data_IF_492899397440
#
_entry.id   IF_492899397440
#
_cell.length_a   1.000
_cell.length_b   1.000
_cell.length_c   1.000
_cell.angle_alpha   90.00
_cell.angle_beta   90.00
_cell.angle_gamma   90.00
#
_symmetry.space_group_name_H-M   'P 1'
#
loop_
_entity.id
_entity.type
_entity.pdbx_description
1 polymer ?
#
# COMPACT_ATOMS: atom_id res chain seq x y z
N UNK A 1 14.18 -17.59 -10.20
CA UNK A 1 14.85 -16.69 -10.17
C UNK A 1 14.78 -16.06 -8.70
N UNK A 2 16.03 -15.99 -8.59
CA UNK A 2 16.77 -15.61 -6.83
C UNK A 2 16.43 -13.96 -6.72
N UNK A 3 16.05 -13.52 -5.43
CA UNK A 3 15.84 -12.43 -5.07
C UNK A 3 16.90 -11.36 -5.54
N UNK A 4 16.72 -10.31 -6.18
CA UNK A 4 18.38 -9.42 -6.25
C UNK A 4 17.89 -8.28 -5.39
N UNK A 5 17.23 -8.24 -4.31
CA UNK A 5 16.79 -6.82 -3.37
C UNK A 5 18.41 -5.96 -3.05
N UNK A 6 18.18 -4.82 -3.26
CA UNK A 6 18.86 -4.06 -2.90
C UNK A 6 18.01 -3.56 -1.44
N UNK A 7 18.33 -3.79 0.00
CA UNK A 7 17.82 -3.02 0.95
C UNK A 7 18.24 -1.52 0.15
N UNK A 8 17.43 -0.62 -0.09
CA UNK A 8 17.89 0.46 0.13
C UNK A 8 18.24 1.38 1.57
N UNK A 9 19.36 1.93 1.28
CA UNK A 9 19.71 3.25 2.31
C UNK A 9 18.59 4.32 3.11
N UNK A 10 18.33 3.87 3.75
CA UNK A 10 16.94 4.80 4.10
C UNK A 10 17.63 5.86 4.62
N UNK A 11 19.13 5.89 5.02
CA UNK A 11 19.98 7.43 5.62
C UNK A 11 20.29 8.26 4.29
N UNK A 12 20.30 7.88 3.09
CA UNK A 12 20.51 8.14 1.62
C UNK A 12 18.88 8.33 0.59
N UNK A 13 18.63 7.16 0.90
CA UNK A 13 17.02 7.79 -0.22
C UNK A 13 15.95 7.78 0.56
N UNK A 14 15.04 8.40 0.31
CA UNK A 14 13.26 8.38 0.49
C UNK A 14 13.10 6.44 0.16
N UNK A 15 11.93 6.55 1.30
CA UNK A 15 10.94 5.12 0.72
C UNK A 15 10.62 4.65 -0.04
N UNK A 16 10.24 5.40 -0.94
CA UNK A 16 9.63 5.21 -2.52
C UNK A 16 9.48 6.54 -3.49
N UNK A 17 9.74 6.34 -4.41
CA UNK A 17 9.36 7.44 -5.70
C UNK A 17 8.69 8.90 -5.58
N UNK A 18 8.91 10.02 -5.71
CA UNK A 18 7.94 10.79 -5.72
C UNK A 18 7.43 11.40 -7.10
N UNK A 19 6.03 10.93 -7.14
CA UNK A 19 5.20 11.33 -8.10
C UNK A 19 5.20 13.17 -8.42
N UNK A 20 6.39 13.98 -9.00
CA UNK A 20 5.73 15.17 -9.05
C UNK A 20 6.40 15.75 -10.35
N UNK A 21 5.51 16.67 -11.32
CA UNK A 21 6.03 17.25 -12.17
C UNK A 21 6.29 18.43 -11.71
N UNK A 22 8.08 19.04 -12.32
CA UNK A 22 8.79 20.16 -12.28
C UNK A 22 9.44 20.83 -11.53
N UNK A 23 10.78 20.38 -11.95
CA UNK A 23 11.81 22.33 -11.45
C UNK A 23 11.94 22.65 -10.03
N UNK A 24 12.55 21.84 -8.88
CA UNK A 24 12.99 22.82 -7.90
C UNK A 24 13.93 22.90 -8.08
N UNK A 25 15.13 24.54 -8.20
CA UNK A 25 16.08 24.83 -8.12
C UNK A 25 17.27 23.69 -7.01
N UNK A 26 16.61 23.48 -6.64
CA UNK A 26 17.13 22.56 -5.41
C UNK A 26 17.12 21.20 -5.30
N UNK A 27 18.01 20.57 -5.96
CA UNK A 27 17.96 19.05 -5.99
C UNK A 27 18.57 18.51 -4.69
N UNK A 28 17.44 18.13 -3.96
CA UNK A 28 17.91 17.35 -2.69
C UNK A 28 18.64 15.98 -3.34
N UNK A 29 20.02 15.46 -2.93
CA UNK A 29 20.01 14.51 -3.94
C UNK A 29 19.64 12.91 -2.88
N UNK A 30 18.37 13.11 -1.91
CA UNK A 30 18.02 12.05 -1.63
C UNK A 30 16.38 11.97 -2.07
N UNK A 31 16.18 12.85 -3.23
CA UNK A 31 14.68 12.68 -3.74
C UNK A 31 14.83 11.85 -4.48
N UNK A 32 13.82 10.76 -4.83
CA UNK A 32 14.23 9.59 -6.18
C UNK A 32 12.62 9.82 -6.75
N UNK A 33 12.80 10.28 -7.87
CA UNK A 33 11.77 10.97 -9.12
C UNK A 33 11.31 9.00 -9.37
N UNK A 34 9.95 9.59 -9.94
CA UNK A 34 9.48 8.16 -10.93
C UNK A 34 9.64 8.55 -11.78
N UNK A 35 10.81 9.07 -12.97
CA UNK A 35 11.00 9.02 -14.12
C UNK A 35 12.39 9.29 -14.43
N UNK A 36 13.48 9.25 -13.08
CA UNK A 36 14.65 8.73 -12.71
C UNK A 36 15.23 6.94 -12.50
N UNK A 37 15.35 6.52 -13.87
CA UNK A 37 15.33 5.45 -13.72
C UNK A 37 16.49 4.98 -13.62
N UNK A 38 18.00 6.04 -13.46
CA UNK A 38 19.43 5.09 -12.94
C UNK A 38 18.99 5.70 -11.45
N UNK A 39 18.19 6.68 -11.26
CA UNK A 39 18.84 6.81 -9.46
C UNK A 39 17.65 5.93 -8.77
N UNK A 40 16.80 5.83 -9.24
CA UNK A 40 15.77 4.20 -9.20
C UNK A 40 16.37 3.02 -9.04
N UNK A 41 17.06 2.62 -9.95
CA UNK A 41 18.32 1.32 -9.96
C UNK A 41 19.08 1.80 -8.64
N UNK A 42 19.76 2.63 -8.69
CA UNK A 42 20.53 2.75 -7.53
C UNK A 42 20.42 2.67 -6.27
N UNK A 43 19.11 3.10 -5.88
CA UNK A 43 18.04 3.30 -5.01
C UNK A 43 17.89 1.75 -4.55
N UNK A 44 16.71 1.49 -5.30
CA UNK A 44 16.10 0.42 -5.25
C UNK A 44 15.89 -1.03 -5.79
N UNK A 45 17.66 -1.00 -7.03
CA UNK A 45 17.72 -2.19 -7.52
C UNK A 45 16.54 -2.15 -8.73
N UNK A 46 17.08 -3.60 -8.94
CA UNK A 46 16.21 -3.97 -10.70
C UNK A 46 15.28 -5.29 -10.01
N UNK A 47 14.07 -5.27 -10.91
CA UNK A 47 13.32 -6.45 -10.36
C UNK A 47 13.82 -7.51 -11.24
N UNK A 48 13.77 -8.89 -10.54
CA UNK A 48 14.29 -9.81 -11.07
C UNK A 48 13.21 -10.63 -12.08
N UNK A 49 12.05 -10.16 -12.43
CA UNK A 49 10.64 -10.27 -13.09
C UNK A 49 10.75 -9.80 -14.48
N UNK A 50 10.20 -8.54 -13.96
CA UNK A 50 10.39 -7.46 -15.10
C UNK A 50 11.54 -6.47 -15.99
N UNK A 51 12.54 -6.88 -15.13
CA UNK A 51 13.11 -5.93 -15.34
C UNK A 51 13.51 -4.56 -15.01
N UNK A 52 12.70 -3.79 -14.63
CA UNK A 52 12.23 -2.39 -14.23
C UNK A 52 13.19 -2.42 -12.98
N UNK A 53 13.30 -0.69 -12.76
CA UNK A 53 13.64 -0.50 -11.48
C UNK A 53 12.60 -0.21 -10.31
N UNK A 54 13.29 -0.42 -8.89
CA UNK A 54 11.90 -0.50 -8.05
C UNK A 54 11.24 0.99 -7.66
N UNK A 55 10.36 0.99 -7.25
CA UNK A 55 9.83 2.24 -7.06
C UNK A 55 9.57 2.54 -5.39
N UNK A 56 9.77 1.42 -4.71
CA UNK A 56 10.23 1.85 -3.45
C UNK A 56 11.00 0.46 -2.83
N UNK A 57 11.47 0.77 -1.06
CA UNK A 57 12.08 -0.41 -0.82
C UNK A 57 11.67 -1.45 -0.86
N UNK A 58 11.78 -2.72 -1.23
CA UNK A 58 11.64 -4.36 -1.89
C UNK A 58 9.66 -3.76 -2.30
N UNK A 59 9.94 -2.73 -3.30
CA UNK A 59 8.14 -2.77 -3.90
C UNK A 59 8.98 -2.15 -5.57
N UNK A 60 7.76 -3.39 -6.48
CA UNK A 60 8.27 -3.13 -7.28
C UNK A 60 6.75 -3.06 -8.38
N UNK A 61 5.99 -1.71 -8.30
CA UNK A 61 4.73 -1.05 -8.75
C UNK A 61 4.61 -2.16 -9.87
N UNK A 62 5.03 -2.30 -11.28
CA UNK A 62 4.39 -2.88 -12.32
C UNK A 62 4.42 -4.31 -11.74
N UNK A 63 5.18 -4.92 -11.34
CA UNK A 63 4.69 -6.27 -10.90
C UNK A 63 3.53 -6.30 -9.84
N UNK A 64 3.59 -5.84 -9.17
CA UNK A 64 2.60 -5.60 -7.85
C UNK A 64 1.08 -5.33 -8.43
N UNK A 65 1.09 -4.51 -9.74
CA UNK A 65 0.05 -4.08 -9.39
C UNK A 65 -0.86 -5.03 -11.02
N UNK A 66 0.25 -6.00 -11.38
CA UNK A 66 -0.38 -7.46 -11.97
C UNK A 66 -0.90 -8.03 -11.33
N UNK A 67 -0.40 -8.43 -10.12
CA UNK A 67 -1.04 -9.27 -8.96
C UNK A 67 -2.20 -9.02 -8.42
N UNK A 68 -2.09 -8.14 -8.10
CA UNK A 68 -3.51 -7.27 -8.02
C UNK A 68 -4.77 -7.35 -8.74
N UNK A 69 -4.14 -6.94 -10.28
CA UNK A 69 -5.38 -7.14 -10.83
C UNK A 69 -5.74 -8.46 -11.16
N UNK A 70 -4.83 -9.45 -11.33
CA UNK A 70 -5.20 -11.21 -11.68
C UNK A 70 -6.35 -11.43 -10.20
N UNK A 71 -6.04 -10.78 -8.86
CA UNK A 71 -6.83 -10.86 -7.64
C UNK A 71 -8.52 -10.27 -7.73
N UNK A 72 -8.54 -9.23 -8.35
CA UNK A 72 -9.38 -8.52 -8.28
C UNK A 72 -11.05 -9.00 -8.64
N UNK A 73 -10.68 -10.35 -9.16
CA UNK A 73 -12.01 -10.95 -9.31
C UNK A 73 -12.43 -11.77 -8.06
N UNK A 74 -11.24 -12.14 -6.83
CA UNK A 74 -11.13 -12.86 -5.91
C UNK A 74 -12.05 -12.16 -4.69
N UNK A 75 -12.43 -10.69 -4.49
CA UNK A 75 -12.98 -10.07 -3.68
C UNK A 75 -13.78 -8.63 -4.16
N UNK A 76 -14.82 -8.71 -3.40
CA UNK A 76 -15.34 -7.47 -3.56
C UNK A 76 -15.96 -6.59 -2.33
N UNK A 77 -16.03 -5.55 -2.22
CA UNK A 77 -16.42 -4.98 -0.69
C UNK A 77 -17.91 -4.96 -0.93
N UNK A 78 -18.76 -5.41 -2.23
CA UNK A 78 -20.57 -4.76 -2.32
C UNK A 78 -20.79 -3.33 -2.43
N UNK A 79 -19.52 -2.63 -2.82
CA UNK A 79 -19.52 -0.89 -3.19
C UNK A 79 -19.10 -1.12 -3.85
N UNK A 80 -19.20 -1.04 -5.10
CA UNK A 80 -18.26 0.01 -6.37
C UNK A 80 -17.17 0.92 -6.75
N UNK A 81 -17.66 1.81 -5.66
CA UNK A 81 -16.91 2.94 -5.43
C UNK A 81 -15.17 2.92 -4.12
N UNK A 82 -16.29 2.01 -3.52
CA UNK A 82 -14.62 1.65 -2.79
C UNK A 82 -13.87 0.50 -3.26
N UNK A 83 -14.66 -0.18 -4.04
CA UNK A 83 -13.80 -1.33 -4.90
C UNK A 83 -12.89 -0.69 -5.70
N UNK A 84 -13.33 0.06 -6.65
CA UNK A 84 -12.93 1.21 -7.54
C UNK A 84 -11.66 1.93 -7.01
N UNK A 85 -11.64 2.82 -5.77
CA UNK A 85 -10.79 3.27 -4.88
C UNK A 85 -9.82 2.43 -4.43
N UNK A 86 -9.85 1.37 -3.68
CA UNK A 86 -8.81 0.30 -3.45
C UNK A 86 -7.93 -0.19 -4.57
N UNK A 87 -8.86 -0.97 -5.90
CA UNK A 87 -8.61 -0.85 -7.06
C UNK A 87 -7.32 -0.35 -7.43
N UNK A 88 -7.97 1.40 -7.51
CA UNK A 88 -6.87 1.95 -8.07
C UNK A 88 -5.99 3.04 -6.97
N UNK A 89 -5.24 2.58 -5.69
CA UNK A 89 -4.38 2.45 -5.11
C UNK A 89 -3.73 1.26 -4.91
N UNK A 90 -3.99 0.16 -5.33
CA UNK A 90 -3.49 -0.94 -5.16
C UNK A 90 -2.41 -1.25 -6.96
N UNK A 91 -3.26 -0.49 -8.13
CA UNK A 91 -2.46 -0.31 -9.20
C UNK A 91 -1.40 1.02 -8.86
N UNK A 92 -2.06 1.87 -8.32
CA UNK A 92 -0.73 2.79 -8.17
C UNK A 92 -0.04 2.85 -7.34
N UNK A 93 0.25 2.17 -5.94
CA UNK A 93 0.77 2.29 -5.37
C UNK A 93 2.63 2.29 -5.78
N UNK A 94 3.28 2.98 -5.16
CA UNK A 94 4.97 2.73 -5.42
C UNK A 94 5.68 2.22 -4.22
N UNK A 95 4.03 1.94 -2.99
CA UNK A 95 5.02 1.19 -1.76
C UNK A 95 3.72 0.67 -0.98
N UNK A 96 4.32 -0.11 -0.20
CA UNK A 96 3.40 -0.81 0.39
C UNK A 96 2.02 -0.03 1.65
N UNK A 97 2.65 1.29 1.87
CA UNK A 97 1.88 2.31 2.89
C UNK A 97 1.52 2.91 2.03
N UNK A 98 1.07 2.96 0.24
CA UNK A 98 0.36 4.07 -0.37
C UNK A 98 -1.20 2.37 -0.78
N UNK A 99 -1.00 1.32 -0.31
CA UNK A 99 -1.76 0.32 -1.21
C UNK A 99 -2.44 -0.24 0.01
N UNK A 100 -3.78 0.50 -0.42
CA UNK A 100 -4.62 0.36 0.53
C UNK A 100 -5.13 -1.27 0.05
N UNK A 101 -5.80 -1.96 1.24
CA UNK A 101 -6.40 -3.24 1.15
C UNK A 101 -7.32 -3.46 1.81
N UNK A 102 -8.44 -4.25 0.99
CA UNK A 102 -9.67 -5.28 1.64
C UNK A 102 -9.36 -6.36 2.49
N UNK A 103 -10.34 -6.07 3.56
CA UNK A 103 -10.08 -7.00 4.72
C UNK A 103 -11.45 -7.05 5.00
N UNK A 104 -11.71 -8.62 4.85
CA UNK A 104 -12.88 -9.06 5.90
C UNK A 104 -13.02 -8.57 7.35
N UNK A 105 -13.72 -8.44 7.68
CA UNK A 105 -14.47 -8.18 8.99
C UNK A 105 -13.49 -9.18 10.07
N UNK A 106 -14.13 -10.63 9.25
CA UNK A 106 -14.07 -11.88 10.24
C UNK A 106 -12.86 -12.00 9.99
N UNK A 107 -11.75 -11.50 9.56
CA UNK A 107 -10.08 -11.53 9.49
C UNK A 107 -9.91 -11.07 11.35
N UNK A 108 -10.32 -9.61 11.85
CA UNK A 108 -9.92 -9.38 12.93
C UNK A 108 -10.66 -10.23 13.97
N UNK A 109 -9.71 -10.36 15.49
CA UNK A 109 -9.76 -10.77 16.64
C UNK A 109 -10.03 -9.89 17.87
N UNK A 110 -10.47 -10.23 18.91
CA UNK A 110 -10.36 -9.26 20.07
C UNK A 110 -11.17 -8.05 19.73
N UNK A 111 -12.53 -7.95 19.06
CA UNK A 111 -12.68 -6.50 18.68
C UNK A 111 -13.35 -5.80 20.19
N UNK A 112 -13.08 -4.80 20.46
CA UNK A 112 -13.09 -3.95 22.13
C UNK A 112 -13.83 -2.87 21.52
N UNK A 113 -15.15 -2.36 21.61
CA UNK A 113 -15.49 -1.06 21.83
C UNK A 113 -14.81 0.01 22.24
N UNK A 114 -14.51 0.70 22.39
CA UNK A 114 -13.36 1.95 22.85
C UNK A 114 -14.31 3.15 22.80
N UNK A 115 -15.03 3.86 21.83
CA UNK A 115 -15.64 5.08 22.18
C UNK A 115 -16.39 5.07 21.23
N UNK A 116 -17.51 6.43 20.74
CA UNK A 116 -18.41 7.09 19.30
C UNK A 116 -17.53 7.98 19.57
N UNK A 117 -17.26 8.25 18.16
CA UNK A 117 -16.56 9.67 17.62
C UNK A 117 -17.96 10.85 16.73
N UNK A 118 -17.48 11.18 15.85
CA UNK A 118 -19.09 11.94 14.93
C UNK A 118 -19.22 11.31 14.47
N UNK A 119 -18.19 10.68 13.54
CA UNK A 119 -18.72 10.15 12.51
C UNK A 119 -18.63 8.27 12.38
N UNK A 120 -18.97 7.79 14.07
CA UNK A 120 -19.17 6.29 14.21
C UNK A 120 -18.53 5.58 15.28
N UNK A 121 -18.22 4.49 15.43
CA UNK A 121 -17.76 3.80 16.41
C UNK A 121 -16.76 3.92 16.24
N UNK A 122 -15.49 3.84 17.32
CA UNK A 122 -14.46 3.04 17.28
C UNK A 122 -14.20 1.98 17.95
N UNK A 123 -13.02 1.15 17.15
CA UNK A 123 -13.03 -0.12 18.31
C UNK A 123 -11.17 -0.79 18.28
N UNK A 124 -10.91 -1.37 19.24
CA UNK A 124 -9.54 -1.93 19.10
C UNK A 124 -9.87 -3.24 18.74
N UNK A 125 -8.65 -4.10 17.67
CA UNK A 125 -8.80 -5.38 17.48
C UNK A 125 -7.44 -5.72 17.21
N UNK A 126 -7.36 -7.14 17.25
CA UNK A 126 -6.15 -7.44 16.18
C UNK A 126 -6.45 -8.23 15.16
N UNK A 127 -5.27 -7.76 14.48
CA UNK A 127 -4.86 -8.13 13.15
C UNK A 127 -4.12 -9.13 12.86
N UNK A 128 -4.08 -10.24 12.98
CA UNK A 128 -3.30 -11.32 12.93
C UNK A 128 -3.06 -11.74 11.77
N UNK A 129 -3.48 -11.53 10.70
CA UNK A 129 -2.81 -11.42 9.21
C UNK A 129 -1.76 -10.16 8.98
N UNK A 130 -2.17 -9.06 9.87
CA UNK A 130 -1.94 -7.60 9.74
C UNK A 130 -1.56 -7.51 7.60
N UNK A 131 -0.50 -6.65 7.52
CA UNK A 131 -0.47 -5.59 6.52
C UNK A 131 0.65 -6.27 5.34
N UNK A 132 0.57 -6.02 4.43
CA UNK A 132 1.47 -6.29 3.07
C UNK A 132 2.71 -5.54 3.34
N UNK A 133 3.46 -6.14 3.20
CA UNK A 133 5.16 -5.59 3.41
C UNK A 133 6.10 -5.47 1.99
N UNK A 134 5.46 -6.49 1.25
CA UNK A 134 6.08 -6.84 0.41
C UNK A 134 5.94 -8.14 -0.51
N UNK A 135 6.52 -8.19 -1.41
CA UNK A 135 5.73 -10.16 -2.49
C UNK A 135 7.27 -10.81 -2.63
N UNK A 136 7.20 -11.85 -1.54
CA UNK A 136 8.12 -12.85 -2.18
C UNK A 136 7.93 -13.97 -3.05
N UNK A 137 8.70 -13.59 -4.17
CA UNK A 137 9.18 -14.37 -5.26
C UNK A 137 9.73 -15.71 -5.18
N UNK A 138 10.29 -15.79 -4.19
CA UNK A 138 10.44 -17.73 -4.22
C UNK A 138 9.18 -18.36 -3.50
N UNK A 139 8.04 -17.88 -3.19
CA UNK A 139 7.43 -18.55 -2.47
C UNK A 139 5.45 -18.14 -2.93
N UNK A 140 5.96 -17.08 -4.41
CA UNK A 140 5.01 -16.47 -4.54
C UNK A 140 3.87 -16.16 -4.18
N UNK A 141 4.26 -15.25 -2.43
CA UNK A 141 3.30 -14.94 -1.53
C UNK A 141 3.07 -13.73 -1.12
N UNK A 142 2.46 -12.66 -0.56
CA UNK A 142 2.90 -11.37 -0.25
C UNK A 142 3.49 -12.07 1.16
N UNK A 143 4.37 -11.12 1.78
CA UNK A 143 5.07 -11.06 2.78
C UNK A 143 4.44 -10.14 3.67
N UNK A 144 3.61 -10.57 5.06
CA UNK A 144 3.04 -9.29 6.11
C UNK A 144 3.77 -9.42 7.05
N UNK A 145 3.47 -7.93 7.84
CA UNK A 145 3.78 -8.19 8.97
C UNK A 145 2.97 -8.25 9.81
N UNK A 146 2.84 -8.93 10.71
CA UNK A 146 1.42 -9.58 11.48
C UNK A 146 1.18 -9.36 13.14
N UNK A 147 0.10 -9.67 13.49
CA UNK A 147 -0.18 -9.57 15.01
C UNK A 147 0.13 -8.16 15.39
N UNK A 148 -1.01 -7.38 14.49
CA UNK A 148 -1.06 -6.00 14.95
C UNK A 148 -2.23 -5.57 15.31
N UNK A 149 -2.19 -4.90 16.54
CA UNK A 149 -3.35 -3.94 17.14
C UNK A 149 -3.55 -2.80 16.30
N UNK A 150 -5.04 -3.08 15.89
CA UNK A 150 -5.35 -1.96 14.64
C UNK A 150 -6.88 -1.31 15.86
N UNK A 151 -6.87 0.04 15.33
CA UNK A 151 -7.72 0.76 15.35
C UNK A 151 -8.92 0.62 14.00
N UNK A 152 -10.53 0.31 14.39
CA UNK A 152 -11.28 0.20 13.54
C UNK A 152 -12.50 0.97 13.74
N UNK A 153 -12.76 1.53 12.41
CA UNK A 153 -13.88 3.16 12.56
C UNK A 153 -15.38 2.35 11.81
N UNK A 154 -16.17 1.38 12.54
CA UNK A 154 -17.73 1.69 12.03
C UNK A 154 -18.24 3.23 11.34
N UNK A 155 -19.14 2.70 10.27
CA UNK A 155 -19.10 3.80 9.88
C UNK A 155 -21.05 3.48 9.96
N UNK A 156 -21.27 4.63 10.28
CA UNK A 156 -22.80 4.43 11.14
C UNK A 156 -24.15 4.55 9.78
N UNK A 157 -24.03 4.70 8.58
CA UNK A 157 -24.84 4.83 7.17
C UNK A 157 -23.24 4.22 6.26
N UNK A 158 -22.88 3.10 5.93
CA UNK A 158 -22.35 2.35 5.03
C UNK A 158 -23.33 2.57 3.53
N UNK A 159 -24.65 3.05 3.51
CA UNK A 159 -25.23 2.94 2.27
C UNK A 159 -24.70 4.48 1.83
N UNK A 160 -24.41 5.21 2.20
CA UNK A 160 -24.20 6.55 1.88
C UNK A 160 -22.75 7.02 2.54
N UNK A 161 -22.22 6.35 1.78
CA UNK A 161 -20.79 7.26 1.95
C UNK A 161 -20.66 8.67 1.18
N UNK A 162 -20.38 9.42 2.02
CA UNK A 162 -20.16 10.60 1.49
C UNK A 162 -18.86 11.20 1.01
N UNK A 163 -18.57 11.92 -0.04
CA UNK A 163 -17.09 12.64 -0.59
C UNK A 163 -15.92 12.79 0.66
N UNK A 164 -16.75 13.18 1.69
CA UNK A 164 -16.58 13.66 3.13
C UNK A 164 -15.52 12.41 3.67
N UNK A 165 -15.79 11.03 4.05
CA UNK A 165 -15.12 10.18 4.26
C UNK A 165 -13.92 9.75 3.78
N UNK A 166 -14.03 9.95 2.07
CA UNK A 166 -12.83 9.94 1.17
C UNK A 166 -11.75 10.89 1.13
N UNK A 167 -12.19 12.03 1.65
CA UNK A 167 -11.09 13.05 1.95
C UNK A 167 -10.38 12.86 3.06
N UNK A 168 -11.02 11.65 4.12
CA UNK A 168 -10.26 11.04 5.34
C UNK A 168 -9.09 10.02 4.79
N UNK A 169 -9.69 9.29 4.01
CA UNK A 169 -8.89 8.24 3.54
C UNK A 169 -7.48 8.78 2.77
N UNK A 170 -7.47 9.39 2.03
CA UNK A 170 -6.62 10.13 0.56
C UNK A 170 -5.96 10.89 1.05
N UNK A 171 -6.08 11.36 2.72
CA UNK A 171 -4.79 13.01 3.38
C UNK A 171 -3.25 11.80 3.11
#
# INVERSE_FOLDING_TARGET
MKNLWKDSDVYKYQWHVTISSITTEEVDDKVVYMEDLENRKEAYGICGECNEPGTGNRWYRPCNAKRFKENFKNWTSGNEDIDELIRYSQLNAVHWSKCLEWVPFENFQDVTYITRGGFGKIYSAIWPEGHICSWNIENQEWSRDTNHEVALKSLDNSSDISTDFFDEVIK
#
